data_IF_330350427418
#
_entry.id   IF_330350427418
#
_cell.length_a   1.000
_cell.length_b   1.000
_cell.length_c   1.000
_cell.angle_alpha   90.00
_cell.angle_beta   90.00
_cell.angle_gamma   90.00
#
_symmetry.space_group_name_H-M   'P 1'
#
loop_
_entity.id
_entity.type
_entity.pdbx_description
1 polymer ?
#
# COMPACT_ATOMS: atom_id res chain seq x y z
N UNK A 1 5.79 4.40 17.06
CA UNK A 1 4.89 4.57 15.88
C UNK A 1 5.22 2.94 15.58
N UNK A 2 4.01 2.08 15.64
CA UNK A 2 4.53 0.63 14.75
C UNK A 2 5.04 0.72 13.46
N UNK A 3 6.04 -0.61 13.52
CA UNK A 3 6.60 -0.30 12.05
C UNK A 3 6.27 -2.08 11.86
N UNK A 4 5.85 -2.18 10.54
CA UNK A 4 5.10 -3.34 9.33
C UNK A 4 6.10 -3.71 8.40
N UNK A 5 6.85 -5.09 8.10
CA UNK A 5 7.58 -5.43 7.34
C UNK A 5 7.34 -5.87 6.11
N UNK A 6 7.60 -5.12 5.18
CA UNK A 6 7.28 -5.12 3.25
C UNK A 6 8.22 -5.98 2.34
N UNK A 7 8.28 -6.89 2.14
CA UNK A 7 8.59 -7.82 1.28
C UNK A 7 8.56 -7.00 -0.18
N UNK A 8 8.69 -5.86 -0.70
CA UNK A 8 8.71 -5.30 -1.85
C UNK A 8 9.01 -6.22 -2.74
N UNK A 9 8.09 -6.29 -4.67
CA UNK A 9 8.30 -6.95 -5.57
C UNK A 9 9.65 -6.47 -6.04
N UNK A 10 10.04 -7.01 -6.59
CA UNK A 10 11.36 -6.77 -7.65
C UNK A 10 11.35 -5.85 -8.16
N UNK A 11 9.90 -5.81 -8.68
CA UNK A 11 9.51 -4.82 -10.25
C UNK A 11 9.41 -3.40 -9.36
N UNK A 12 9.50 -3.51 -8.53
CA UNK A 12 8.77 -1.67 -7.44
C UNK A 12 9.50 -0.74 -8.25
N UNK A 13 8.78 -0.05 -8.53
CA UNK A 13 9.56 1.18 -9.15
C UNK A 13 10.42 2.28 -7.34
N UNK A 14 11.22 3.16 -8.38
CA UNK A 14 12.08 3.87 -7.06
C UNK A 14 10.98 4.86 -6.36
N UNK A 15 9.93 5.80 -7.40
CA UNK A 15 8.71 6.11 -6.82
C UNK A 15 8.11 5.33 -6.05
N UNK A 16 7.86 4.47 -6.08
CA UNK A 16 6.97 3.81 -5.31
C UNK A 16 7.46 3.24 -3.63
N UNK A 17 9.07 3.21 -3.86
CA UNK A 17 9.75 2.55 -2.72
C UNK A 17 9.78 4.24 -2.03
N UNK A 18 9.56 5.10 -2.33
CA UNK A 18 9.91 6.16 -1.53
C UNK A 18 8.49 6.69 -1.25
N UNK A 19 7.24 6.36 -1.69
CA UNK A 19 6.02 6.55 -1.42
C UNK A 19 5.89 5.40 -0.11
N UNK A 20 6.29 3.88 -0.24
CA UNK A 20 6.02 3.15 0.81
C UNK A 20 7.01 3.60 1.77
N UNK A 21 7.89 3.62 1.83
CA UNK A 21 8.97 3.74 2.69
C UNK A 21 9.38 5.05 3.57
N UNK A 22 9.40 6.24 3.17
CA UNK A 22 9.57 7.53 3.41
C UNK A 22 8.59 7.99 4.11
N UNK A 23 6.95 7.90 3.64
CA UNK A 23 5.61 8.09 3.99
C UNK A 23 5.29 7.43 5.63
N UNK A 24 5.06 8.69 6.12
CA UNK A 24 4.23 7.86 7.10
C UNK A 24 2.63 7.70 7.30
N UNK A 25 2.52 6.62 7.19
CA UNK A 25 1.18 6.49 7.04
C UNK A 25 0.44 6.45 7.83
N UNK A 26 -0.91 7.01 7.73
CA UNK A 26 -2.20 7.32 8.62
C UNK A 26 -3.49 6.00 7.92
N UNK A 27 -3.91 5.10 8.90
CA UNK A 27 -5.12 4.40 8.56
C UNK A 27 -6.37 5.52 8.54
N UNK A 28 -6.58 5.76 7.57
CA UNK A 28 -8.20 6.49 7.85
C UNK A 28 -9.14 6.27 7.81
N UNK A 29 -10.31 6.75 9.04
CA UNK A 29 -11.19 6.61 9.79
C UNK A 29 -12.42 6.02 8.74
N UNK A 30 -12.43 6.25 7.64
CA UNK A 30 -14.06 5.59 7.29
C UNK A 30 -13.55 4.27 6.82
N UNK A 31 -13.46 3.21 7.71
CA UNK A 31 -12.69 1.63 7.02
C UNK A 31 -13.67 1.12 5.91
N UNK A 32 -12.60 0.97 4.84
CA UNK A 32 -13.16 0.03 4.20
C UNK A 32 -13.30 -1.35 4.98
N UNK A 33 -13.98 -2.59 4.07
CA UNK A 33 -13.85 -3.95 4.55
C UNK A 33 -12.76 -4.75 4.03
N UNK A 34 -12.26 -3.98 2.50
CA UNK A 34 -11.59 -4.72 1.99
C UNK A 34 -10.01 -3.95 2.37
N UNK A 35 -9.61 -2.49 2.53
CA UNK A 35 -8.80 -1.77 2.39
C UNK A 35 -8.31 -1.06 3.42
N UNK A 36 -7.39 -1.02 3.74
CA UNK A 36 -6.75 0.05 4.85
C UNK A 36 -5.90 0.96 3.94
N UNK A 37 -6.33 2.22 3.93
CA UNK A 37 -6.09 3.32 2.81
C UNK A 37 -5.56 4.69 4.00
N UNK A 38 -4.35 4.53 3.43
CA UNK A 38 -3.01 6.11 3.54
C UNK A 38 -3.10 7.22 2.65
N UNK A 39 -4.36 8.12 2.90
CA UNK A 39 -4.81 9.04 1.86
C UNK A 39 -3.90 10.31 2.20
N UNK A 40 -2.79 10.10 2.68
CA UNK A 40 -2.13 11.78 2.56
C UNK A 40 -0.97 11.25 1.47
N UNK A 41 -0.67 10.04 1.25
CA UNK A 41 0.03 9.53 0.16
C UNK A 41 -0.11 10.39 -1.49
N UNK A 42 -1.02 10.28 -1.66
CA UNK A 42 -1.49 10.67 -2.87
C UNK A 42 -1.42 12.03 -2.80
N UNK A 43 -1.36 12.90 -1.57
CA UNK A 43 -1.52 14.39 -1.84
C UNK A 43 0.25 14.64 -1.80
N UNK A 44 1.13 14.00 -0.88
CA UNK A 44 2.56 14.02 -0.34
C UNK A 44 3.34 13.72 -2.05
N UNK A 45 2.77 13.05 -2.35
CA UNK A 45 3.17 12.27 -3.88
C UNK A 45 3.00 12.40 -5.04
N UNK A 46 1.71 13.06 -5.30
CA UNK A 46 0.91 13.47 -6.15
C UNK A 46 2.15 13.90 -7.76
N UNK A 47 3.01 14.24 -7.41
CA UNK A 47 4.10 14.99 -8.90
C UNK A 47 5.14 13.46 -9.14
N UNK A 48 4.90 12.61 -8.16
CA UNK A 48 5.62 11.14 -8.84
C UNK A 48 4.95 10.84 -9.92
N UNK A 49 6.00 9.53 -10.57
CA UNK A 49 4.74 8.60 -12.14
C UNK A 49 4.79 7.37 -11.23
N UNK A 50 3.77 7.10 -11.38
CA UNK A 50 2.99 5.78 -11.31
C UNK A 50 2.29 4.64 -12.17
N UNK A 51 3.13 4.44 -13.23
CA UNK A 51 2.67 3.85 -14.45
C UNK A 51 2.33 2.82 -13.85
N UNK A 52 1.45 1.85 -15.12
CA UNK A 52 0.50 0.73 -14.90
C UNK A 52 1.50 -0.05 -14.61
N UNK A 53 1.40 -1.51 -13.54
CA UNK A 53 2.41 -2.89 -13.81
C UNK A 53 1.87 -3.69 -12.43
N UNK A 54 2.47 -5.21 -12.23
CA UNK A 54 1.99 -5.79 -11.51
C UNK A 54 0.56 -6.03 -10.90
N UNK A 55 -0.11 -5.77 -11.92
CA UNK A 55 -1.70 -5.65 -11.83
C UNK A 55 -2.52 -7.05 -11.70
N UNK A 56 -1.64 -7.77 -11.41
CA UNK A 56 -2.85 -8.95 -11.12
C UNK A 56 -3.64 -9.28 -9.14
N UNK A 57 -4.48 -9.92 -9.86
CA UNK A 57 -4.81 -10.30 -8.48
C UNK A 57 -4.51 -9.89 -7.22
N UNK A 58 -5.26 -9.19 -6.25
CA UNK A 58 -4.91 -8.56 -4.75
C UNK A 58 -5.20 -9.59 -4.01
N UNK A 59 -4.40 -10.25 -3.10
CA UNK A 59 -4.50 -11.06 -1.97
C UNK A 59 -4.37 -9.94 -0.75
N UNK A 60 -5.12 -11.07 0.75
CA UNK A 60 -4.78 -10.12 1.47
C UNK A 60 -3.75 -10.24 2.03
N UNK A 61 -2.98 -9.17 2.62
CA UNK A 61 -1.32 -8.84 2.75
C UNK A 61 -0.47 -8.06 1.80
N UNK A 62 -1.23 -7.82 0.41
CA UNK A 62 -0.93 -7.06 -0.77
C UNK A 62 -0.90 -5.73 -0.14
N UNK A 63 0.37 -4.73 -0.15
CA UNK A 63 0.58 -3.69 -0.34
C UNK A 63 0.36 -3.10 -1.65
N UNK A 64 -0.28 -2.09 -1.99
CA UNK A 64 -0.76 -1.08 -3.28
C UNK A 64 -0.31 0.32 -3.36
N UNK A 65 -0.05 0.44 -4.88
CA UNK A 65 -0.09 1.99 -4.54
C UNK A 65 -1.12 2.08 -6.08
N UNK A 66 -2.20 3.19 -5.96
CA UNK A 66 -2.96 3.52 -6.98
C UNK A 66 -2.23 4.06 -8.16
N UNK A 67 -2.19 3.32 -9.32
CA UNK A 67 -1.30 4.43 -10.05
C UNK A 67 -2.14 4.93 -11.52
N UNK A 68 -1.78 5.70 -12.26
CA UNK A 68 -1.59 6.77 -13.27
C UNK A 68 -2.99 6.37 -13.44
N UNK A 69 -3.99 5.06 -13.93
CA UNK A 69 -5.36 4.98 -14.15
C UNK A 69 -6.16 4.59 -12.79
N UNK A 70 -6.05 5.52 -12.14
CA UNK A 70 -6.60 5.85 -10.67
C UNK A 70 -7.51 7.47 -10.82
N UNK A 71 -6.79 8.05 -11.70
CA UNK A 71 -7.06 9.53 -11.25
C UNK A 71 -6.89 10.48 -10.07
N UNK A 72 -7.82 11.08 -10.11
CA UNK A 72 -7.14 11.86 -8.66
C UNK A 72 -6.90 11.12 -7.18
N UNK A 73 -7.26 9.53 -7.06
CA UNK A 73 -6.21 8.89 -6.70
C UNK A 73 -4.98 8.14 -6.40
N UNK A 74 -4.85 8.97 -7.86
CA UNK A 74 -2.75 8.49 -7.89
C UNK A 74 -1.63 8.20 -6.91
N UNK A 75 -1.50 7.67 -6.06
CA UNK A 75 -0.16 7.51 -5.55
C UNK A 75 -0.55 7.45 -4.23
N UNK A 76 -2.24 7.14 -3.89
CA UNK A 76 -2.46 6.88 -2.81
C UNK A 76 -1.94 4.96 -2.56
N UNK A 77 -1.98 5.12 -1.03
CA UNK A 77 -0.91 3.81 -0.68
C UNK A 77 -2.06 2.81 -0.13
N UNK A 78 -2.54 1.77 -0.33
CA UNK A 78 -3.04 0.68 0.51
C UNK A 78 -2.89 -0.50 0.55
N UNK A 79 -3.47 -1.29 1.84
CA UNK A 79 -3.17 -2.61 2.34
C UNK A 79 -4.19 -3.30 1.95
N UNK A 80 -4.23 -4.53 1.20
CA UNK A 80 -5.45 -5.32 1.21
C UNK A 80 -5.54 -5.83 2.75
N UNK A 81 -6.87 -6.43 3.30
CA UNK A 81 -7.67 -6.52 3.65
C UNK A 81 -8.09 -8.34 3.48
N UNK A 82 -8.59 -8.00 2.30
CA UNK A 82 -8.98 -9.16 1.62
C UNK A 82 -8.34 -9.49 0.32
N UNK A 83 -8.64 -10.44 -0.33
CA UNK A 83 -8.84 -10.62 -1.76
C UNK A 83 -9.65 -10.06 -2.30
N UNK A 84 -9.45 -9.23 -3.35
CA UNK A 84 -9.92 -8.50 -4.81
C UNK A 84 -9.46 -8.83 -6.54
N UNK A 85 -10.54 -8.99 -7.23
CA UNK A 85 -9.78 -8.60 -8.20
C UNK A 85 -9.24 -7.13 -8.94
N UNK A 86 -8.45 -7.06 -9.37
CA UNK A 86 -7.82 -5.83 -10.14
C UNK A 86 -7.89 -5.44 -11.56
N UNK A 87 -8.49 -4.40 -11.77
CA UNK A 87 -8.78 -3.67 -12.93
C UNK A 87 -8.18 -2.79 -13.53
N UNK A 88 -6.40 -3.39 -13.46
CA UNK A 88 -5.40 -2.52 -14.14
C UNK A 88 -5.37 -1.54 -13.29
N UNK A 89 -6.11 -0.68 -12.35
CA UNK A 89 -5.87 0.87 -12.08
C UNK A 89 -4.66 0.83 -10.68
N UNK A 90 -4.54 -0.38 -10.36
CA UNK A 90 -3.66 -0.55 -8.81
C UNK A 90 -2.43 -1.32 -9.00
N UNK A 91 -1.14 -0.80 -8.92
CA UNK A 91 0.16 -1.84 -8.69
C UNK A 91 -0.07 -2.93 -7.38
N UNK A 92 0.71 -4.04 -7.36
CA UNK A 92 0.79 -4.05 -6.13
C UNK A 92 2.71 -4.42 -6.28
N UNK A 93 2.93 -3.25 -5.22
CA UNK A 93 4.51 -3.11 -4.86
C UNK A 93 4.94 -3.90 -3.89
N UNK A 94 4.15 -4.66 -3.32
CA UNK A 94 4.74 -5.65 -1.97
C UNK A 94 3.94 -6.41 -1.12
N UNK A 95 4.65 -6.77 -0.13
CA UNK A 95 3.51 -7.50 0.48
C UNK A 95 3.98 -7.77 2.02
N UNK A 96 3.52 -7.41 3.01
CA UNK A 96 3.45 -7.48 4.72
C UNK A 96 3.53 -9.00 4.88
N UNK A 97 5.08 -9.01 5.33
CA UNK A 97 5.66 -10.16 5.76
C UNK A 97 4.97 -11.50 6.46
N UNK A 98 4.99 -12.61 6.05
CA UNK A 98 4.19 -13.64 6.42
C UNK A 98 4.27 -13.87 7.94
N UNK A 99 5.33 -13.21 9.04
CA UNK A 99 5.28 -13.44 10.21
C UNK A 99 4.83 -12.03 10.41
N UNK A 100 4.31 -11.10 10.19
CA UNK A 100 3.90 -10.14 10.55
C UNK A 100 2.09 -9.69 9.98
N UNK A 101 1.47 -10.88 9.00
CA UNK A 101 0.10 -10.51 8.41
C UNK A 101 -0.61 -10.66 9.55
N UNK A 102 -0.50 -11.06 10.88
CA UNK A 102 -1.60 -11.20 11.61
C UNK A 102 -1.53 -9.41 12.39
N UNK A 103 -0.70 -8.50 12.11
CA UNK A 103 -0.79 -7.23 13.06
C UNK A 103 -1.73 -6.26 12.07
N UNK A 104 -2.36 -6.76 11.08
CA UNK A 104 -3.56 -6.06 10.01
C UNK A 104 -4.72 -6.46 11.11
N UNK A 105 -4.78 -7.04 11.77
CA UNK A 105 -6.11 -7.25 12.53
C UNK A 105 -5.88 -6.56 14.00
N UNK A 106 -4.67 -6.03 14.05
CA UNK A 106 -4.75 -4.88 15.27
C UNK A 106 -4.48 -3.90 14.95
N UNK A 107 -4.30 -3.19 13.88
CA UNK A 107 -4.33 -1.69 13.41
C UNK A 107 -5.50 -0.85 13.69
N UNK A 108 -5.58 0.04 14.04
CA UNK A 108 -6.81 0.73 14.36
C UNK A 108 -7.40 1.71 13.40
N UNK A 109 -8.07 2.03 12.91
CA UNK A 109 -8.51 3.75 12.16
C UNK A 109 -7.90 4.86 13.69
N UNK A 110 -7.58 5.51 12.46
CA UNK A 110 -6.28 6.73 12.95
C UNK A 110 -5.53 6.67 13.41
N UNK A 111 -5.14 5.66 13.66
CA UNK A 111 -3.48 5.38 14.02
C UNK A 111 -2.71 5.23 12.53
N UNK A 112 -1.37 6.01 12.99
CA UNK A 112 -0.24 5.43 12.24
C UNK A 112 0.72 5.00 12.42
N UNK A 113 1.72 4.95 11.40
CA UNK A 113 2.27 3.10 10.79
C UNK A 113 3.35 3.77 10.36
N UNK A 114 4.35 3.24 10.13
CA UNK A 114 5.75 3.13 9.50
C UNK A 114 6.00 1.24 8.54
N UNK A 115 5.89 1.54 7.31
CA UNK A 115 6.17 0.95 6.71
C UNK A 115 8.01 0.25 6.50
N UNK A 116 8.26 -0.78 6.74
CA UNK A 116 9.90 -0.65 6.57
C UNK A 116 10.39 -2.32 5.76
N UNK A 117 11.34 -1.89 4.83
CA UNK A 117 11.76 -3.15 4.25
C UNK A 117 11.99 -4.41 4.48
N UNK A 118 12.07 -5.96 4.26
CA UNK A 118 12.37 -6.97 4.76
C UNK A 118 12.57 -7.85 3.35
N UNK A 119 13.70 -8.48 3.63
CA UNK A 119 13.70 -9.22 2.60
C UNK A 119 13.02 -10.83 3.07
N UNK A 120 12.83 -11.25 1.93
CA UNK A 120 12.46 -12.86 2.01
C UNK A 120 13.38 -13.31 2.96
#
# INVERSE_FOLDING_TARGET
MPEIKVVPRETISENERKCLFEATHSYRGDKSAYMLRSTMTRITYKDLEFPAHDTDKIQRGDVIIDNEGYGQYKGETQIALREMENDGRVNVVGRIADDELFLLDFLKPWSSFKLIESKK
#
